data_IF_104229707678
#
_entry.id   IF_104229707678
#
_cell.length_a   1.000
_cell.length_b   1.000
_cell.length_c   1.000
_cell.angle_alpha   90.00
_cell.angle_beta   90.00
_cell.angle_gamma   90.00
#
_symmetry.space_group_name_H-M   'P 1'
#
loop_
_entity.id
_entity.type
_entity.pdbx_description
1 polymer ?
#
# COMPACT_ATOMS: atom_id res chain seq x y z
N UNK A 1 3.13 -24.60 -15.05
CA UNK A 1 1.45 -23.77 -15.62
C UNK A 1 0.63 -24.04 -14.82
N UNK A 2 -0.18 -22.83 -13.96
CA UNK A 2 -1.36 -22.91 -13.09
C UNK A 2 -2.70 -22.93 -14.42
N UNK A 3 -3.25 -24.03 -13.82
CA UNK A 3 -4.82 -24.34 -14.52
C UNK A 3 -5.49 -24.47 -13.64
N UNK A 4 -6.00 -22.93 -12.75
CA UNK A 4 -6.80 -23.11 -12.08
C UNK A 4 -7.87 -21.40 -11.82
N UNK A 5 -9.30 -22.12 -11.93
CA UNK A 5 -9.94 -20.66 -11.91
C UNK A 5 -9.66 -20.00 -11.04
N UNK A 6 -9.63 -18.48 -11.31
CA UNK A 6 -9.73 -17.42 -10.74
C UNK A 6 -9.55 -16.25 -11.06
N UNK A 7 -8.85 -14.98 -10.41
CA UNK A 7 -8.35 -13.42 -10.85
C UNK A 7 -7.40 -13.88 -10.24
N UNK A 8 -6.18 -14.18 -11.27
CA UNK A 8 -4.71 -14.08 -11.42
C UNK A 8 -3.71 -13.05 -11.65
N UNK A 9 -3.20 -12.21 -11.05
CA UNK A 9 -2.12 -11.53 -11.20
C UNK A 9 -0.65 -11.47 -10.65
N UNK A 10 0.45 -10.80 -11.51
CA UNK A 10 1.59 -10.98 -11.01
C UNK A 10 1.85 -9.92 -10.02
N UNK A 11 2.64 -9.90 -8.60
CA UNK A 11 2.41 -8.80 -7.74
C UNK A 11 4.45 -8.06 -7.78
N UNK A 12 4.93 -9.02 -7.56
CA UNK A 12 6.83 -8.91 -7.46
C UNK A 12 7.39 -9.42 -7.99
N UNK A 13 8.82 -9.33 -8.67
CA UNK A 13 9.63 -10.06 -9.31
C UNK A 13 10.60 -9.87 -7.71
N UNK A 14 11.37 -11.19 -6.94
CA UNK A 14 12.80 -11.53 -6.64
C UNK A 14 13.58 -10.59 -7.30
N UNK A 15 14.45 -9.31 -6.55
CA UNK A 15 15.69 -9.07 -7.73
C UNK A 15 16.86 -9.65 -7.81
N UNK A 16 17.05 -11.13 -7.87
CA UNK A 16 17.99 -11.75 -9.11
C UNK A 16 16.64 -12.31 -10.08
N UNK A 17 15.43 -12.26 -9.85
CA UNK A 17 14.92 -12.89 -11.23
C UNK A 17 14.25 -14.06 -11.20
N UNK A 18 15.05 -14.93 -10.40
CA UNK A 18 14.39 -16.52 -10.51
C UNK A 18 13.21 -16.48 -9.74
N UNK A 19 12.38 -15.83 -9.17
CA UNK A 19 11.10 -16.14 -8.36
C UNK A 19 10.17 -14.90 -8.48
N UNK A 20 8.65 -15.17 -8.40
CA UNK A 20 7.99 -14.22 -8.83
C UNK A 20 6.67 -14.62 -7.57
N UNK A 21 6.59 -13.37 -6.98
CA UNK A 21 5.02 -13.20 -6.12
C UNK A 21 3.90 -13.38 -7.17
N UNK A 22 2.25 -14.26 -6.83
CA UNK A 22 1.77 -14.35 -7.80
C UNK A 22 0.30 -14.28 -6.94
N UNK A 23 -0.55 -13.17 -7.02
CA UNK A 23 -1.60 -12.88 -6.08
C UNK A 23 -3.07 -13.47 -7.17
N UNK A 24 -4.05 -14.13 -6.43
CA UNK A 24 -5.25 -15.16 -6.39
C UNK A 24 -6.09 -14.43 -5.71
N UNK A 25 -7.04 -13.85 -6.03
CA UNK A 25 -8.32 -12.35 -5.61
C UNK A 25 -9.09 -14.16 -5.65
N UNK A 26 -10.01 -13.81 -4.64
CA UNK A 26 -11.37 -14.68 -4.46
C UNK A 26 -12.64 -13.66 -4.19
N UNK A 27 -12.08 -12.84 -2.62
CA UNK A 27 -13.64 -11.64 -2.59
C UNK A 27 -12.77 -10.49 -1.79
N UNK A 28 -13.34 -9.84 -1.32
CA UNK A 28 -12.84 -8.68 -0.37
C UNK A 28 -12.06 -9.51 0.80
N UNK A 29 -12.41 -10.61 1.08
CA UNK A 29 -12.29 -11.27 2.50
C UNK A 29 -11.07 -12.19 2.44
N UNK A 30 -10.93 -12.47 1.29
CA UNK A 30 -10.33 -13.42 0.85
C UNK A 30 -9.17 -13.66 -0.62
N UNK A 31 -8.10 -13.93 -0.56
CA UNK A 31 -7.12 -13.65 -1.42
C UNK A 31 -5.86 -14.69 -1.10
N UNK A 32 -5.26 -15.09 -1.87
CA UNK A 32 -3.80 -15.92 -2.02
C UNK A 32 -2.87 -14.98 -2.54
N UNK A 33 -1.82 -15.48 -1.77
CA UNK A 33 -0.26 -14.92 -2.46
C UNK A 33 0.04 -16.35 -2.42
N UNK A 34 1.03 -16.53 -3.97
CA UNK A 34 2.05 -18.18 -3.70
C UNK A 34 3.51 -17.39 -4.29
N UNK A 35 4.69 -18.04 -4.06
CA UNK A 35 5.63 -17.62 -5.02
C UNK A 35 6.21 -18.46 -5.48
N UNK A 36 6.29 -18.59 -6.86
CA UNK A 36 6.83 -19.11 -7.81
C UNK A 36 7.75 -19.49 -8.00
N UNK A 37 8.60 -20.73 -8.01
CA UNK A 37 10.50 -20.54 -8.48
C UNK A 37 10.25 -20.71 -9.85
N UNK A 38 10.99 -20.26 -10.82
CA UNK A 38 11.24 -20.06 -12.06
C UNK A 38 12.12 -21.00 -12.73
N UNK A 39 12.99 -21.31 -11.58
CA UNK A 39 13.97 -22.21 -12.44
C UNK A 39 13.09 -23.62 -12.32
N UNK A 40 12.81 -23.81 -11.46
CA UNK A 40 11.78 -25.52 -11.13
C UNK A 40 10.46 -25.67 -11.64
N UNK A 41 9.92 -24.56 -11.85
CA UNK A 41 8.18 -24.33 -11.95
C UNK A 41 7.40 -24.55 -10.72
N UNK A 42 7.99 -24.69 -9.77
CA UNK A 42 7.04 -24.83 -8.31
C UNK A 42 6.81 -23.66 -7.81
N UNK A 43 4.82 -24.00 -7.24
CA UNK A 43 4.51 -22.65 -6.57
C UNK A 43 3.76 -22.86 -5.52
N UNK A 44 4.27 -22.11 -4.57
CA UNK A 44 4.11 -22.59 -3.24
C UNK A 44 3.08 -21.47 -2.39
N UNK A 45 1.94 -21.63 -2.05
CA UNK A 45 1.18 -20.99 -1.18
C UNK A 45 2.19 -20.40 0.17
N UNK A 46 2.21 -18.42 0.16
CA UNK A 46 2.63 -18.30 1.12
C UNK A 46 1.93 -17.66 2.28
N UNK A 47 0.60 -17.65 2.31
CA UNK A 47 -0.34 -17.85 3.40
C UNK A 47 -1.02 -18.56 4.28
N UNK A 48 -1.36 -19.00 5.16
CA UNK A 48 -2.31 -20.32 5.68
C UNK A 48 -3.38 -20.54 4.94
N UNK A 49 -3.32 -21.81 4.58
CA UNK A 49 -3.84 -22.70 4.03
C UNK A 49 -5.62 -23.17 4.90
N UNK A 50 -6.63 -22.86 4.32
CA UNK A 50 -7.69 -22.83 5.11
C UNK A 50 -8.48 -21.80 5.72
N UNK A 51 -7.42 -20.81 5.57
CA UNK A 51 -8.14 -19.56 6.59
C UNK A 51 -8.15 -18.62 5.10
N UNK A 52 -9.59 -17.64 5.27
CA UNK A 52 -10.06 -16.58 4.61
C UNK A 52 -9.49 -15.39 5.52
N UNK A 53 -7.94 -14.72 4.68
CA UNK A 53 -7.35 -13.82 4.97
C UNK A 53 -7.60 -12.84 3.36
N UNK A 54 -7.68 -11.42 3.88
CA UNK A 54 -7.40 -10.74 2.74
C UNK A 54 -5.78 -10.28 2.50
N UNK A 55 -5.47 -10.50 1.71
CA UNK A 55 -4.21 -10.10 1.58
C UNK A 55 -4.01 -8.60 0.23
N UNK A 56 -3.97 -7.65 0.71
CA UNK A 56 -3.72 -6.75 0.18
C UNK A 56 -2.82 -6.47 -1.27
N UNK A 57 -1.45 -6.07 -0.58
CA UNK A 57 -0.26 -5.83 -1.55
C UNK A 57 0.74 -6.87 -0.98
N UNK A 58 1.83 -7.54 -1.92
CA UNK A 58 2.85 -8.24 -1.59
C UNK A 58 4.23 -7.79 -2.36
N UNK A 59 5.58 -7.82 -1.62
CA UNK A 59 6.58 -7.49 -2.59
C UNK A 59 7.47 -7.54 -2.15
N UNK A 60 8.42 -8.61 -2.78
CA UNK A 60 9.99 -9.07 -2.18
C UNK A 60 10.53 -7.54 -1.23
N UNK A 61 11.73 -7.58 -0.87
CA UNK A 61 11.90 -6.27 -0.40
C UNK A 61 13.82 -6.33 -1.19
N UNK A 62 13.99 -5.25 -1.27
CA UNK A 62 14.89 -5.04 -2.75
C UNK A 62 16.44 -6.00 -2.01
N UNK A 63 16.73 -6.31 -1.27
CA UNK A 63 17.52 -7.62 -0.89
C UNK A 63 17.73 -8.60 -1.49
N UNK A 64 16.01 -9.01 -1.49
CA UNK A 64 15.56 -10.56 -1.51
C UNK A 64 15.78 -11.53 -0.44
N UNK A 65 15.84 -10.42 0.80
CA UNK A 65 15.66 -11.32 2.22
C UNK A 65 14.37 -11.61 2.49
N UNK A 66 13.54 -11.00 2.04
CA UNK A 66 12.00 -10.88 3.13
C UNK A 66 11.34 -10.67 1.97
N UNK A 67 9.38 -10.64 2.53
CA UNK A 67 8.61 -9.90 1.83
C UNK A 67 7.83 -9.27 2.40
N UNK A 68 7.59 -7.92 2.02
CA UNK A 68 6.35 -6.81 2.80
C UNK A 68 5.14 -6.90 2.32
N UNK A 69 4.44 -7.37 3.09
CA UNK A 69 2.69 -7.49 2.89
C UNK A 69 1.87 -7.00 3.37
N UNK A 70 0.65 -6.72 3.17
CA UNK A 70 -0.39 -6.51 3.81
C UNK A 70 -1.50 -7.33 4.05
N UNK A 71 -1.75 -7.70 5.69
CA UNK A 71 -2.99 -8.31 5.36
C UNK A 71 -3.28 -8.40 6.62
N UNK A 72 -4.96 -9.17 7.01
CA UNK A 72 -5.76 -8.76 8.00
C UNK A 72 -5.56 -10.40 9.28
N UNK A 73 -4.97 -11.02 8.49
CA UNK A 73 -4.16 -12.19 9.59
C UNK A 73 -3.82 -12.12 10.78
N UNK A 74 -4.98 -12.67 11.58
CA UNK A 74 -5.26 -12.74 13.00
C UNK A 74 -5.74 -10.94 13.62
N UNK A 75 -6.09 -10.23 12.91
CA UNK A 75 -6.16 -8.84 13.10
C UNK A 75 -7.20 -8.51 12.74
N UNK A 76 -7.97 -6.84 13.33
CA UNK A 76 -9.41 -6.81 12.84
C UNK A 76 -8.55 -5.79 11.48
N UNK A 77 -7.75 -5.01 11.77
CA UNK A 77 -6.92 -4.27 10.89
C UNK A 77 -6.19 -4.44 9.63
N UNK A 78 -6.12 -4.23 8.44
CA UNK A 78 -5.00 -4.73 7.43
C UNK A 78 -3.85 -4.39 7.60
N UNK A 79 -2.68 -4.54 8.50
CA UNK A 79 -1.46 -4.26 8.60
C UNK A 79 -0.60 -4.46 7.79
N UNK A 80 0.51 -3.75 7.51
CA UNK A 80 1.50 -3.70 6.95
C UNK A 80 2.49 -5.19 7.96
N UNK A 81 2.72 -6.01 7.24
CA UNK A 81 3.79 -6.91 7.54
C UNK A 81 5.27 -6.92 6.98
N UNK A 82 6.24 -8.17 7.72
CA UNK A 82 7.25 -8.30 7.00
C UNK A 82 7.78 -9.71 7.58
N UNK A 83 8.48 -10.46 6.66
CA UNK A 83 8.13 -11.87 6.61
C UNK A 83 9.72 -11.96 5.86
N UNK A 84 10.66 -11.89 7.20
CA UNK A 84 11.77 -12.29 7.27
C UNK A 84 12.27 -14.32 6.27
N UNK A 85 12.78 -14.32 5.38
CA UNK A 85 13.19 -15.91 4.95
C UNK A 85 13.99 -16.47 5.30
N UNK A 86 14.68 -16.08 5.94
CA UNK A 86 15.88 -16.36 6.67
C UNK A 86 15.41 -17.27 8.26
N UNK A 87 14.60 -16.56 8.96
CA UNK A 87 14.56 -16.35 10.25
C UNK A 87 13.01 -17.44 10.20
N UNK A 88 12.32 -17.57 9.04
CA UNK A 88 11.32 -17.70 9.27
C UNK A 88 9.64 -17.00 10.01
N UNK A 89 9.86 -15.75 10.15
CA UNK A 89 9.31 -15.10 10.68
C UNK A 89 8.66 -14.05 10.21
N UNK A 90 7.71 -13.49 11.02
CA UNK A 90 6.59 -12.62 10.30
C UNK A 90 6.21 -11.76 11.81
N UNK A 91 6.80 -10.28 11.41
CA UNK A 91 6.61 -9.08 11.95
C UNK A 91 5.55 -8.05 11.19
N UNK A 92 4.37 -7.65 12.07
CA UNK A 92 3.64 -6.79 12.03
C UNK A 92 4.51 -5.35 12.33
N UNK A 93 4.05 -4.73 11.22
CA UNK A 93 5.25 -3.18 11.06
C UNK A 93 4.17 -1.92 11.60
N UNK A 94 2.80 -1.98 11.27
CA UNK A 94 1.91 -0.98 12.09
C UNK A 94 1.07 -1.57 12.60
N UNK A 95 1.63 -2.32 14.18
CA UNK A 95 0.18 -2.69 14.84
C UNK A 95 -0.50 -2.03 15.49
N UNK A 96 0.31 -0.67 16.19
CA UNK A 96 0.54 0.33 16.29
C UNK A 96 -1.23 1.57 15.12
N UNK A 97 -1.39 0.98 14.60
CA UNK A 97 -2.20 1.82 13.53
C UNK A 97 -3.40 1.09 13.64
N UNK A 98 -4.87 1.33 14.18
CA UNK A 98 -6.08 0.80 14.49
C UNK A 98 -6.60 1.31 12.73
N UNK A 99 -6.03 1.18 11.59
CA UNK A 99 -6.67 1.28 10.48
C UNK A 99 -6.07 0.46 9.06
N UNK A 100 -6.58 0.27 7.99
CA UNK A 100 -6.20 -0.72 7.03
C UNK A 100 -5.40 0.58 6.36
N UNK A 101 -4.06 -0.56 6.07
CA UNK A 101 -2.97 -0.24 4.89
C UNK A 101 -3.50 -0.63 3.55
N UNK A 102 -3.76 0.14 2.86
CA UNK A 102 -3.87 -0.15 1.38
C UNK A 102 -3.08 -0.06 0.35
N UNK A 103 -1.88 0.89 0.43
CA UNK A 103 -1.17 0.72 -0.60
C UNK A 103 0.70 0.88 -0.07
N UNK A 104 1.46 0.08 -0.43
CA UNK A 104 2.86 0.55 -0.22
C UNK A 104 3.76 0.08 -1.33
N UNK A 105 4.51 0.99 -1.19
CA UNK A 105 5.93 0.80 -1.89
C UNK A 105 7.29 1.10 -1.19
N UNK A 106 8.45 0.40 -1.86
CA UNK A 106 9.95 0.83 -1.54
C UNK A 106 10.94 1.29 -2.32
N UNK A 107 11.48 2.48 -1.88
CA UNK A 107 12.58 3.08 -2.66
C UNK A 107 13.64 1.92 -3.43
N UNK A 108 14.43 2.55 -4.33
CA UNK A 108 15.39 1.61 -5.10
C UNK A 108 16.40 0.70 -4.23
N UNK A 109 16.98 1.54 -3.37
CA UNK A 109 18.08 0.96 -2.12
C UNK A 109 17.15 0.56 -1.47
N UNK A 110 15.92 0.43 -1.36
CA UNK A 110 15.66 -0.51 -0.36
C UNK A 110 15.53 0.23 1.54
N UNK A 111 16.22 1.39 1.50
CA UNK A 111 15.91 2.54 2.60
C UNK A 111 14.75 3.20 3.59
N UNK A 112 13.85 3.34 2.51
CA UNK A 112 12.31 3.82 2.74
C UNK A 112 11.56 2.92 1.85
N UNK A 113 10.18 2.77 3.31
CA UNK A 113 9.04 2.43 2.52
C UNK A 113 8.06 3.49 2.92
N UNK A 114 6.98 3.77 1.28
CA UNK A 114 6.42 4.73 1.95
C UNK A 114 4.98 3.37 1.48
N UNK A 115 3.68 4.02 2.46
CA UNK A 115 2.45 3.27 2.61
C UNK A 115 1.65 4.14 2.89
N UNK A 116 -0.15 3.59 2.66
CA UNK A 116 -1.47 4.77 2.95
C UNK A 116 -2.37 3.70 3.68
N UNK A 117 -2.58 4.80 5.12
CA UNK A 117 -3.89 4.47 5.55
C UNK A 117 -5.32 4.83 4.98
N UNK A 118 -6.44 4.74 5.60
CA UNK A 118 -7.29 4.69 5.37
C UNK A 118 -8.08 5.18 6.59
N UNK A 119 -7.69 6.35 7.01
CA UNK A 119 -8.12 6.56 8.46
C UNK A 119 -9.47 7.81 8.51
N UNK A 120 -10.57 7.37 8.78
CA UNK A 120 -12.19 8.25 8.01
C UNK A 120 -12.23 8.39 7.43
N UNK A 121 -12.50 7.46 6.06
CA UNK A 121 -12.21 8.11 5.06
C UNK A 121 -11.03 9.21 4.03
N UNK A 122 -10.19 9.12 4.93
CA UNK A 122 -9.31 10.32 4.67
C UNK A 122 -8.10 9.51 4.38
N UNK A 123 -7.12 9.02 3.44
CA UNK A 123 -6.31 8.80 2.82
C UNK A 123 -4.94 9.17 3.62
N UNK A 124 -3.79 9.11 4.53
CA UNK A 124 -3.05 9.40 5.19
C UNK A 124 -1.43 8.78 4.39
N UNK A 125 -1.06 9.40 3.88
CA UNK A 125 0.26 8.90 3.60
C UNK A 125 1.69 9.01 4.59
N UNK A 126 2.18 7.91 4.95
CA UNK A 126 3.25 7.99 5.97
C UNK A 126 4.31 7.33 5.31
N UNK A 127 6.19 7.63 5.64
CA UNK A 127 7.46 7.21 4.94
C UNK A 127 7.84 6.77 5.96
N UNK A 128 8.51 5.87 5.87
CA UNK A 128 9.23 5.41 7.18
C UNK A 128 10.67 4.62 6.68
N UNK A 129 11.87 4.68 7.89
CA UNK A 129 13.17 4.25 7.30
C UNK A 129 12.78 2.59 7.58
N UNK A 130 13.24 1.98 6.77
CA UNK A 130 13.11 -0.14 6.58
C UNK A 130 13.75 -0.08 7.57
N UNK A 131 15.28 0.06 8.15
CA UNK A 131 15.67 -0.51 9.41
C UNK A 131 14.96 0.94 11.21
N UNK A 132 15.20 -0.39 12.17
CA UNK A 132 13.96 0.47 12.86
C UNK A 132 12.32 0.80 12.91
N UNK A 133 11.79 0.67 11.44
CA UNK A 133 10.58 1.11 11.19
C UNK A 133 10.66 2.99 11.58
N UNK A 134 11.14 3.64 11.62
CA UNK A 134 11.64 4.92 12.07
C UNK A 134 10.51 5.80 11.16
N UNK A 135 9.36 6.57 10.95
CA UNK A 135 8.40 7.89 10.10
C UNK A 135 9.25 8.64 10.26
N UNK A 136 9.63 9.09 9.10
CA UNK A 136 9.96 10.58 8.68
C UNK A 136 8.58 11.64 8.05
N UNK A 137 9.20 12.89 9.03
CA UNK A 137 8.47 13.78 9.24
C UNK A 137 8.14 14.49 7.52
N UNK A 138 6.87 14.79 6.74
CA UNK A 138 6.32 14.76 5.83
C UNK A 138 4.87 15.80 6.05
N UNK A 139 5.28 17.55 5.13
CA UNK A 139 4.44 18.03 5.23
C UNK A 139 3.04 17.32 5.28
N UNK A 140 1.65 18.48 5.52
CA UNK A 140 0.51 18.25 5.59
C UNK A 140 0.29 18.12 3.80
N UNK A 141 -0.20 17.19 3.74
CA UNK A 141 -0.48 17.03 2.05
C UNK A 141 -2.20 17.47 1.99
N UNK A 142 -2.57 17.99 0.90
CA UNK A 142 -4.00 18.31 0.66
C UNK A 142 -4.79 16.91 0.82
N UNK A 143 -6.13 17.28 1.16
CA UNK A 143 -6.94 15.90 1.78
C UNK A 143 -7.52 15.29 0.34
N UNK A 144 -7.72 14.37 0.37
CA UNK A 144 -7.91 13.52 -0.79
C UNK A 144 -7.33 12.18 -0.43
N UNK A 145 -8.32 11.41 -1.71
CA UNK A 145 -7.39 9.66 -2.05
C UNK A 145 -6.10 9.60 -2.21
N UNK A 146 -4.94 9.47 -2.11
CA UNK A 146 -3.91 9.00 -2.28
C UNK A 146 -3.71 7.71 -2.64
N UNK A 147 -3.00 7.77 -3.90
CA UNK A 147 -2.94 6.47 -4.82
C UNK A 147 -1.00 6.40 -5.66
N UNK A 148 -0.99 5.32 -6.00
CA UNK A 148 0.04 5.68 -7.55
C UNK A 148 1.57 5.71 -7.09
N UNK A 149 1.65 5.66 -5.85
CA UNK A 149 2.66 5.57 -4.72
C UNK A 149 4.18 5.24 -5.65
N UNK A 150 5.15 6.12 -5.81
CA UNK A 150 6.72 5.74 -6.81
C UNK A 150 7.60 6.69 -6.35
N UNK A 151 8.64 6.10 -5.84
CA UNK A 151 10.28 6.44 -5.37
C UNK A 151 10.26 6.97 -6.82
N UNK A 152 10.90 8.17 -6.88
CA UNK A 152 12.36 8.49 -7.64
C UNK A 152 13.38 7.33 -7.53
N UNK A 153 14.22 7.00 -8.26
CA UNK A 153 15.44 6.23 -8.35
C UNK A 153 16.74 6.50 -7.27
N UNK A 154 16.24 7.78 -7.10
CA UNK A 154 17.07 8.74 -6.11
C UNK A 154 16.65 8.17 -4.64
N UNK A 155 15.27 8.05 -4.24
CA UNK A 155 14.51 7.91 -2.71
C UNK A 155 14.32 9.53 -2.53
N UNK A 156 14.95 10.27 -2.90
CA UNK A 156 14.60 11.15 -2.59
C UNK A 156 13.16 12.34 -2.95
N UNK A 157 12.20 11.43 -3.46
CA UNK A 157 11.03 11.97 -4.33
C UNK A 157 9.85 10.53 -4.32
N UNK A 158 8.89 11.08 -3.63
CA UNK A 158 7.85 10.16 -4.01
C UNK A 158 6.77 11.08 -5.21
N UNK A 159 6.48 10.59 -6.04
CA UNK A 159 5.14 10.51 -7.52
C UNK A 159 4.28 9.95 -6.38
N UNK A 160 3.02 10.92 -6.69
CA UNK A 160 1.71 10.11 -6.36
C UNK A 160 0.34 11.23 -6.71
N UNK A 161 -0.92 10.45 -6.99
CA UNK A 161 -2.14 11.28 -7.15
C UNK A 161 -2.97 11.17 -6.16
N UNK A 162 -3.42 12.39 -5.80
CA UNK A 162 -4.46 13.17 -5.05
C UNK A 162 -5.82 13.58 -6.20
N UNK A 163 -6.70 12.25 -5.45
CA UNK A 163 -8.15 12.96 -5.90
C UNK A 163 -8.87 13.09 -4.95
N UNK A 164 -9.41 14.24 -4.96
CA UNK A 164 -10.89 14.80 -3.90
C UNK A 164 -12.12 15.46 -4.54
N UNK A 165 -12.46 16.02 -3.97
CA UNK A 165 -13.99 17.10 -4.31
C UNK A 165 -13.44 17.93 -5.15
N UNK A 166 -12.48 18.73 -5.51
CA UNK A 166 -11.87 19.61 -5.96
C UNK A 166 -10.89 19.42 -7.34
N UNK A 167 -10.37 17.86 -7.51
CA UNK A 167 -9.76 17.67 -8.56
C UNK A 167 -10.33 16.19 -8.60
N UNK A 168 -10.15 15.93 -9.80
CA UNK A 168 -10.60 14.29 -10.33
C UNK A 168 -9.77 13.10 -10.45
N UNK A 169 -8.03 13.98 -9.73
CA UNK A 169 -7.18 13.24 -9.87
C UNK A 169 -5.99 13.66 -10.68
N UNK A 170 -4.86 14.57 -9.95
CA UNK A 170 -3.83 15.19 -10.00
C UNK A 170 -2.18 14.46 -9.71
N UNK A 171 -1.44 14.31 -10.54
CA UNK A 171 -0.42 13.81 -9.87
C UNK A 171 0.71 15.04 -9.37
N UNK A 172 1.12 14.79 -8.17
CA UNK A 172 1.74 15.54 -6.91
C UNK A 172 3.43 14.88 -7.48
N UNK A 173 4.51 15.36 -6.71
CA UNK A 173 6.03 15.07 -6.39
C UNK A 173 6.35 15.86 -4.88
N UNK A 174 6.33 14.77 -3.76
CA UNK A 174 7.19 14.93 -2.86
C UNK A 174 8.32 14.98 -2.72
N UNK A 175 8.93 15.98 -1.96
CA UNK A 175 10.20 15.98 -1.84
C UNK A 175 10.06 15.66 -0.52
N UNK A 176 11.22 14.15 -0.36
CA UNK A 176 11.32 13.90 1.53
C UNK A 176 12.55 15.05 1.89
N UNK A 177 13.46 15.76 1.11
CA UNK A 177 14.82 16.22 1.64
C UNK A 177 13.92 17.58 2.30
N UNK A 178 13.20 18.35 0.80
CA UNK A 178 13.32 19.92 1.87
C UNK A 178 11.50 20.03 1.74
N UNK A 179 10.73 18.99 1.73
CA UNK A 179 9.60 18.66 2.43
C UNK A 179 8.12 19.78 1.25
N UNK A 180 8.64 19.99 -0.25
CA UNK A 180 7.78 20.87 -1.28
C UNK A 180 7.66 19.37 -1.25
N UNK A 181 5.69 20.16 -1.68
CA UNK A 181 4.81 19.33 -2.34
C UNK A 181 4.72 19.80 -4.03
N UNK A 182 4.75 19.49 -5.04
CA UNK A 182 4.94 20.14 -6.25
C UNK A 182 3.61 19.46 -7.08
N UNK A 183 2.57 19.98 -7.60
CA UNK A 183 1.29 19.94 -8.72
C UNK A 183 2.17 19.79 -9.90
N UNK A 184 1.83 18.16 -10.69
CA UNK A 184 2.56 18.17 -12.04
C UNK A 184 1.25 18.48 -12.96
N UNK A 185 0.15 17.56 -12.83
CA UNK A 185 -0.75 17.71 -13.56
C UNK A 185 -1.55 18.71 -13.02
N UNK A 186 -2.73 19.14 -13.79
CA UNK A 186 -4.00 19.90 -13.90
C UNK A 186 -5.52 19.40 -14.37
N UNK A 187 -6.03 18.61 -13.95
CA UNK A 187 -6.93 17.64 -14.87
C UNK A 187 -8.08 18.36 -15.14
N UNK A 188 -8.75 18.18 -15.97
CA UNK A 188 -9.83 19.18 -17.06
C UNK A 188 -11.05 18.66 -16.38
N UNK A 189 -11.69 20.10 -16.11
CA UNK A 189 -12.90 19.72 -15.58
C UNK A 189 -14.02 20.29 -15.75
N UNK A 190 -14.20 20.15 -16.99
CA UNK A 190 -15.42 20.85 -17.84
C UNK A 190 -15.59 22.64 -18.11
N UNK A 191 -14.12 23.49 -17.96
CA UNK A 191 -14.33 24.65 -17.69
C UNK A 191 -14.79 24.93 -16.31
N UNK A 192 -15.40 24.29 -15.52
CA UNK A 192 -15.90 24.58 -14.06
C UNK A 192 -14.69 25.14 -13.29
N UNK A 193 -15.16 26.13 -12.46
CA UNK A 193 -14.08 26.93 -11.45
C UNK A 193 -14.40 25.96 -10.36
N UNK A 194 -13.25 25.17 -10.30
CA UNK A 194 -12.62 24.55 -9.03
C UNK A 194 -12.78 25.08 -7.56
N UNK A 195 -12.00 26.69 -7.42
CA UNK A 195 -11.90 27.13 -6.09
C UNK A 195 -13.97 26.90 -6.02
N UNK A 196 -14.76 27.03 -6.27
CA UNK A 196 -16.20 27.03 -5.92
C UNK A 196 -16.20 25.85 -5.51
N UNK A 197 -16.00 24.58 -5.52
CA UNK A 197 -16.00 23.22 -5.01
C UNK A 197 -15.83 23.30 -3.31
N UNK A 198 -16.93 22.26 -3.04
CA UNK A 198 -17.24 22.79 -1.75
C UNK A 198 -15.74 21.56 -0.83
N UNK A 199 -15.27 21.67 0.18
CA UNK A 199 -14.40 20.62 0.54
C UNK A 199 -15.30 19.09 1.04
N UNK A 200 -14.89 18.04 1.12
CA UNK A 200 -15.41 17.29 2.23
C UNK A 200 -15.54 17.03 3.37
N UNK A 201 -16.64 17.33 3.84
CA UNK A 201 -16.97 17.19 5.46
C UNK A 201 -16.92 15.79 6.40
N UNK A 202 -16.19 15.64 6.94
CA UNK A 202 -16.38 13.95 7.57
C UNK A 202 -17.38 14.34 8.70
N UNK A 203 -18.79 13.59 7.97
CA UNK A 203 -19.57 13.28 9.19
C UNK A 203 -19.44 11.40 9.68
N UNK A 204 -19.49 11.66 11.24
CA UNK A 204 -19.80 11.00 11.84
C UNK A 204 -20.84 10.54 12.80
N UNK A 205 -21.53 9.27 12.47
CA UNK A 205 -22.60 8.54 13.27
C UNK A 205 -22.73 7.54 14.18
N UNK A 206 -23.50 7.76 14.69
CA UNK A 206 -23.19 6.67 15.91
C UNK A 206 -23.98 5.52 15.26
N UNK A 207 -23.68 3.92 14.94
CA UNK A 207 -23.98 2.71 14.46
C UNK A 207 -25.45 2.30 15.58
N UNK A 208 -25.56 1.07 15.81
CA UNK A 208 -26.83 0.85 16.19
C UNK A 208 -26.07 0.01 17.60
N UNK A 209 -25.23 0.00 16.93
CA UNK A 209 -24.07 -0.93 17.99
C UNK A 209 -23.45 -0.29 19.37
N UNK A 210 -23.34 1.36 18.74
CA UNK A 210 -22.49 2.12 19.27
C UNK A 210 -20.93 2.36 19.15
N UNK A 211 -20.82 1.99 17.82
CA UNK A 211 -19.66 2.55 16.86
C UNK A 211 -20.01 3.23 16.48
N UNK A 212 -18.98 4.20 16.18
CA UNK A 212 -18.68 5.16 15.32
C UNK A 212 -18.40 5.10 13.90
N UNK A 213 -19.11 5.58 12.84
CA UNK A 213 -18.98 5.33 11.27
C UNK A 213 -19.21 6.65 10.79
N UNK A 214 -18.02 6.40 10.03
CA UNK A 214 -18.17 7.91 9.01
C UNK A 214 -18.32 7.62 7.25
#
# INVERSE_FOLDING_TARGET
VVSESGYWFPRSWHPNGNKLIVGKYVSINESYVYIVDLGNGTMEQFNPKGEKISYGGASFSRDGEGIYYSSDEGTEFRHLRYYDIKKDKHTILTENIPWDVSNFTQSDDGKLLAFTTNENAITKLRVVKTFGFREIRIPKLPYGNISGLKFDPSGSKIALNINSSKTPGDVYVLNLISGKLIQWTKSEVGGLNTESFVDTELIEINSFDGLKVS
#
